data_IF_196466887360
#
_entry.id   IF_196466887360
#
_cell.length_a   1.000
_cell.length_b   1.000
_cell.length_c   1.000
_cell.angle_alpha   90.00
_cell.angle_beta   90.00
_cell.angle_gamma   90.00
#
_symmetry.space_group_name_H-M   'P 1'
#
loop_
_entity.id
_entity.type
_entity.pdbx_description
1 polymer ?
#
# COMPACT_ATOMS: atom_id res chain seq x y z
N UNK A 1 -22.30 -19.06 9.99
CA UNK A 1 -20.90 -18.55 9.29
C UNK A 1 -21.38 -17.56 8.33
N UNK A 2 -21.33 -16.19 8.23
CA UNK A 2 -21.47 -15.95 7.00
C UNK A 2 -20.21 -15.68 6.30
N UNK A 3 -20.39 -16.28 5.40
CA UNK A 3 -19.21 -16.56 4.14
C UNK A 3 -19.48 -14.67 3.49
N UNK A 4 -18.83 -13.83 4.19
CA UNK A 4 -18.60 -12.90 2.56
C UNK A 4 -17.38 -13.19 2.07
N UNK A 5 -18.24 -13.41 1.15
CA UNK A 5 -17.12 -13.68 -0.12
C UNK A 5 -16.10 -12.24 -0.10
N UNK A 6 -14.65 -12.65 0.43
CA UNK A 6 -13.97 -11.46 0.29
C UNK A 6 -14.00 -11.22 -1.04
N UNK A 7 -13.92 -9.70 -1.61
CA UNK A 7 -14.30 -8.91 -2.73
C UNK A 7 -13.10 -8.11 -3.04
N UNK A 8 -12.07 -8.57 -3.13
CA UNK A 8 -10.82 -7.57 -3.99
C UNK A 8 -11.31 -6.94 -5.23
N UNK A 9 -11.23 -5.37 -5.09
CA UNK A 9 -11.09 -4.49 -6.13
C UNK A 9 -9.85 -3.81 -6.91
N UNK A 10 -9.28 -4.53 -7.86
CA UNK A 10 -8.38 -3.26 -8.48
C UNK A 10 -8.53 -1.86 -8.08
N UNK A 11 -7.72 -1.31 -8.47
CA UNK A 11 -8.00 0.53 -8.60
C UNK A 11 -8.17 0.61 -9.78
N UNK A 12 -8.88 1.75 -9.96
CA UNK A 12 -9.04 2.25 -11.41
C UNK A 12 -7.32 2.26 -12.19
N UNK A 13 -7.95 1.92 -13.49
CA UNK A 13 -6.77 2.14 -14.38
C UNK A 13 -6.14 4.02 -14.60
N UNK A 14 -7.09 4.76 -14.47
CA UNK A 14 -6.81 6.05 -14.61
C UNK A 14 -7.79 6.69 -13.10
N UNK A 15 -7.35 7.79 -12.73
CA UNK A 15 -7.76 8.80 -12.04
C UNK A 15 -7.55 10.02 -12.68
N UNK A 16 -8.13 10.76 -12.77
CA UNK A 16 -7.69 12.53 -13.07
C UNK A 16 -7.80 13.28 -11.66
N UNK A 17 -6.66 13.17 -10.84
CA UNK A 17 -7.12 14.33 -9.79
C UNK A 17 -5.93 15.99 -10.05
N UNK A 18 -6.15 16.70 -9.39
CA UNK A 18 -5.36 18.08 -9.96
C UNK A 18 -4.44 17.67 -8.48
N UNK A 19 -2.81 17.73 -8.85
CA UNK A 19 -2.12 17.92 -7.84
C UNK A 19 -1.50 19.16 -7.97
N UNK A 20 -1.04 19.70 -6.85
CA UNK A 20 0.10 20.87 -7.26
C UNK A 20 1.25 20.87 -7.22
N UNK A 21 1.41 21.72 -8.18
CA UNK A 21 2.70 22.16 -8.62
C UNK A 21 3.92 21.74 -7.75
N UNK A 22 4.46 20.74 -8.01
CA UNK A 22 6.17 20.37 -7.21
C UNK A 22 5.62 19.26 -6.25
N UNK A 23 4.59 18.62 -5.88
CA UNK A 23 3.94 17.58 -4.98
C UNK A 23 5.06 16.42 -4.77
N UNK A 24 5.14 16.74 -2.98
CA UNK A 24 6.57 14.88 -3.17
C UNK A 24 5.08 14.30 -3.20
N UNK A 25 5.18 12.70 -3.11
CA UNK A 25 5.06 11.70 -3.39
C UNK A 25 4.64 11.46 -1.19
N UNK A 26 2.73 11.30 -0.96
CA UNK A 26 2.62 10.76 0.33
C UNK A 26 3.75 9.03 0.55
N UNK A 27 4.83 9.19 1.01
CA UNK A 27 5.67 8.03 1.32
C UNK A 27 4.97 7.03 2.46
N UNK A 28 4.57 5.86 2.05
CA UNK A 28 4.12 4.71 2.81
C UNK A 28 5.60 3.58 3.50
N UNK A 29 6.00 3.32 3.60
CA UNK A 29 6.77 2.24 4.12
C UNK A 29 6.42 1.30 4.93
N UNK A 30 6.88 0.11 4.34
CA UNK A 30 6.61 -1.51 4.70
C UNK A 30 7.74 -2.30 5.04
N UNK A 31 8.19 -2.84 6.26
CA UNK A 31 9.20 -2.94 6.56
C UNK A 31 9.24 -4.33 7.07
N UNK A 32 9.47 -5.62 6.63
CA UNK A 32 9.47 -6.69 7.49
C UNK A 32 10.80 -7.26 7.92
N UNK A 33 11.33 -7.11 9.74
CA UNK A 33 12.10 -7.21 10.08
C UNK A 33 12.76 -8.40 11.37
N UNK A 34 13.65 -8.64 11.42
CA UNK A 34 13.80 -9.45 12.90
C UNK A 34 14.89 -9.00 13.07
N UNK A 35 14.08 -8.76 15.09
CA UNK A 35 14.18 -7.28 15.74
C UNK A 35 14.50 -8.46 17.27
N UNK A 36 15.59 -9.23 17.73
CA UNK A 36 15.83 -9.40 19.46
C UNK A 36 14.65 -10.69 19.82
N UNK A 37 15.21 -11.37 18.24
CA UNK A 37 14.47 -12.69 18.19
C UNK A 37 12.90 -12.72 18.01
N UNK A 38 12.35 -11.91 17.51
CA UNK A 38 11.18 -11.46 17.08
C UNK A 38 11.10 -11.29 16.05
N UNK A 39 9.99 -11.43 14.97
CA UNK A 39 9.81 -11.22 13.38
C UNK A 39 8.88 -9.84 13.91
N UNK A 40 9.01 -9.10 13.61
CA UNK A 40 8.37 -7.17 13.41
C UNK A 40 7.93 -6.69 11.54
N UNK A 41 6.41 -6.93 11.37
CA UNK A 41 6.38 -6.11 10.34
C UNK A 41 5.63 -4.71 10.83
N UNK A 42 6.58 -3.72 10.28
CA UNK A 42 6.38 -2.47 10.67
C UNK A 42 5.64 -1.71 9.31
N UNK A 43 4.91 -0.49 9.29
CA UNK A 43 4.47 -0.12 8.12
C UNK A 43 4.09 1.82 9.10
N UNK A 44 4.69 2.58 8.50
CA UNK A 44 4.64 3.94 8.91
C UNK A 44 4.93 4.81 7.63
N UNK A 45 4.13 5.68 7.92
CA UNK A 45 4.57 7.00 6.83
C UNK A 45 5.94 7.89 7.56
N UNK A 46 7.11 8.22 6.92
CA UNK A 46 8.10 9.05 7.25
C UNK A 46 7.51 10.39 8.07
N UNK A 47 8.11 10.64 9.15
CA UNK A 47 8.22 11.52 10.12
C UNK A 47 6.62 11.98 10.55
N UNK A 48 5.75 10.89 10.76
CA UNK A 48 4.84 11.05 11.56
C UNK A 48 5.11 9.57 12.23
N UNK A 49 4.60 10.09 13.41
CA UNK A 49 4.51 8.98 15.08
C UNK A 49 3.17 8.82 15.19
N UNK A 50 2.77 7.20 15.59
CA UNK A 50 1.24 6.99 16.35
C UNK A 50 0.05 6.68 15.34
N UNK A 51 0.80 6.84 13.64
CA UNK A 51 -0.23 7.21 12.72
C UNK A 51 -0.01 5.16 12.17
N UNK A 52 -1.23 4.61 12.16
CA UNK A 52 -0.96 2.91 11.85
C UNK A 52 -2.32 2.90 10.61
N UNK A 53 -2.08 3.89 9.77
CA UNK A 53 -3.23 4.32 8.33
C UNK A 53 -2.25 5.15 7.80
N UNK A 54 -2.52 5.51 6.24
CA UNK A 54 -2.40 6.86 5.61
C UNK A 54 -3.34 7.58 5.75
N UNK A 55 -2.48 8.89 5.74
CA UNK A 55 -3.59 9.90 5.69
C UNK A 55 -3.63 10.73 4.57
N UNK A 56 -4.72 10.80 4.02
CA UNK A 56 -4.84 11.90 2.63
C UNK A 56 -5.40 13.15 3.42
N UNK A 57 -4.31 13.92 3.25
CA UNK A 57 -5.15 15.71 3.89
C UNK A 57 -5.75 15.94 2.35
N UNK A 58 -4.92 16.29 1.06
CA UNK A 58 -5.20 16.83 -0.16
C UNK A 58 -4.82 15.88 -1.51
N UNK A 59 -5.21 16.01 -2.22
CA UNK A 59 -4.65 15.19 -3.87
C UNK A 59 -3.52 14.76 -3.77
N UNK A 60 -3.12 13.30 -4.22
CA UNK A 60 -1.79 13.26 -3.54
C UNK A 60 -1.44 11.95 -4.65
N UNK A 61 -0.19 11.51 -5.03
CA UNK A 61 0.37 10.48 -5.07
C UNK A 61 0.89 9.59 -3.83
N UNK A 62 0.18 8.40 -3.66
CA UNK A 62 1.00 7.54 -2.63
C UNK A 62 2.13 7.07 -2.92
N UNK A 63 2.92 6.75 -1.99
CA UNK A 63 4.23 5.56 -2.74
C UNK A 63 4.38 4.82 -1.94
N UNK A 64 4.58 3.60 -1.79
CA UNK A 64 4.13 2.22 -1.22
C UNK A 64 5.76 1.91 -1.22
N UNK A 65 6.36 1.65 -0.49
CA UNK A 65 8.14 1.23 -0.52
C UNK A 65 7.83 -0.18 0.15
N UNK A 66 8.29 -1.26 -0.29
CA UNK A 66 8.81 -2.33 0.57
C UNK A 66 10.75 -2.53 1.07
N UNK A 67 10.54 -2.01 2.44
CA UNK A 67 11.55 -2.23 3.01
C UNK A 67 12.29 -3.76 3.05
N UNK A 68 13.43 -4.33 3.13
CA UNK A 68 13.92 -5.41 3.58
C UNK A 68 14.35 -6.51 2.24
N UNK A 69 14.87 -7.37 2.17
CA UNK A 69 15.54 -8.62 0.99
C UNK A 69 14.06 -9.31 0.85
N UNK A 70 12.91 -9.70 1.55
CA UNK A 70 12.03 -10.82 1.61
C UNK A 70 10.67 -10.46 0.74
N UNK A 71 10.43 -9.06 0.69
CA UNK A 71 9.23 -8.25 0.93
C UNK A 71 9.42 -7.96 -0.83
N UNK A 72 8.44 -8.21 -1.65
CA UNK A 72 7.88 -7.96 -2.90
C UNK A 72 6.80 -7.91 -3.63
N UNK A 73 6.13 -7.06 -4.13
CA UNK A 73 5.07 -6.87 -4.56
C UNK A 73 4.42 -8.63 -5.27
N UNK A 74 3.26 -8.85 -4.94
CA UNK A 74 2.71 -9.88 -5.50
C UNK A 74 2.99 -9.71 -7.32
N UNK A 75 3.01 -11.64 -7.88
CA UNK A 75 2.61 -11.17 -9.18
C UNK A 75 1.58 -11.93 -9.87
N UNK A 76 0.33 -12.94 -8.35
CA UNK A 76 -0.56 -13.33 -8.69
C UNK A 76 -1.90 -12.22 -8.48
N UNK A 77 -1.11 -11.04 -8.10
CA UNK A 77 -2.56 -10.15 -7.30
C UNK A 77 -1.72 -8.58 -8.05
N UNK A 78 -2.93 -7.45 -8.54
CA UNK A 78 -2.54 -6.59 -8.27
C UNK A 78 -2.01 -5.84 -6.79
N UNK A 79 -0.66 -5.15 -6.71
CA UNK A 79 0.14 -4.32 -5.85
C UNK A 79 -0.75 -4.20 -4.59
N UNK A 80 -1.51 -3.54 -5.04
CA UNK A 80 -2.97 -2.60 -4.44
C UNK A 80 -4.51 -3.43 -4.81
N UNK A 81 -5.02 -3.64 -3.93
CA UNK A 81 -6.82 -3.93 -3.97
C UNK A 81 -7.29 -3.05 -2.76
N UNK A 82 -8.78 -3.16 -3.00
CA UNK A 82 -9.82 -2.31 -2.06
C UNK A 82 -10.58 -3.50 -1.49
N UNK A 83 -11.36 -3.54 -0.50
CA UNK A 83 -12.57 -4.21 -0.30
C UNK A 83 -13.78 -3.77 -0.10
N UNK A 84 -14.00 -2.92 -1.23
CA UNK A 84 -15.28 -1.80 -1.58
C UNK A 84 -14.58 -0.97 -3.28
N UNK A 85 -15.69 -0.62 -3.81
CA UNK A 85 -15.25 -0.12 -4.86
C UNK A 85 -15.19 1.39 -5.07
N UNK A 86 -13.61 1.66 -4.74
CA UNK A 86 -12.96 2.98 -4.26
C UNK A 86 -12.26 3.85 -6.01
N UNK A 87 -13.27 3.78 -6.90
CA UNK A 87 -12.45 4.12 -7.99
C UNK A 87 -12.54 5.60 -7.97
N UNK A 88 -13.16 6.28 -7.93
CA UNK A 88 -14.02 7.46 -7.53
C UNK A 88 -12.61 8.06 -6.72
N UNK A 89 -12.05 7.92 -5.86
CA UNK A 89 -10.54 8.21 -4.76
C UNK A 89 -9.32 7.72 -5.19
N UNK A 90 -9.28 6.47 -5.97
CA UNK A 90 -8.19 5.97 -6.09
C UNK A 90 -7.58 5.22 -7.72
N UNK A 91 -7.01 5.36 -8.13
CA UNK A 91 -6.35 5.42 -9.46
C UNK A 91 -5.27 5.12 -9.93
N UNK A 92 -4.78 4.97 -11.26
CA UNK A 92 -3.66 4.88 -11.81
C UNK A 92 -2.13 4.46 -11.08
N UNK A 93 -2.23 3.01 -10.93
CA UNK A 93 -1.32 1.79 -10.51
C UNK A 93 0.04 1.63 -11.20
N UNK A 94 0.99 2.29 -10.55
CA UNK A 94 2.12 2.48 -11.44
C UNK A 94 3.25 1.54 -10.77
N UNK A 95 4.15 0.61 -10.76
CA UNK A 95 4.32 -0.38 -10.86
C UNK A 95 6.57 0.14 -10.70
N UNK A 96 7.26 0.35 -9.73
CA UNK A 96 8.83 0.86 -9.80
C UNK A 96 9.71 0.19 -8.84
N UNK A 97 11.12 0.44 -9.24
CA UNK A 97 11.87 -0.37 -8.54
C UNK A 97 12.16 -1.82 -8.97
N UNK A 98 12.24 -1.87 -10.01
CA UNK A 98 12.07 -3.50 -10.60
C UNK A 98 13.36 -4.09 -10.40
N UNK A 99 13.55 -5.23 -9.41
CA UNK A 99 14.70 -6.39 -8.89
C UNK A 99 14.55 -7.09 -9.79
N UNK A 100 15.77 -7.20 -11.26
CA UNK A 100 15.61 -7.99 -12.43
C UNK A 100 15.91 -9.62 -11.69
N UNK A 101 17.03 -9.86 -10.54
CA UNK A 101 17.11 -10.85 -10.23
C UNK A 101 16.29 -11.49 -9.30
N UNK A 102 15.11 -10.85 -8.66
CA UNK A 102 14.24 -11.58 -8.18
C UNK A 102 12.87 -11.38 -9.15
N UNK A 103 12.74 -10.55 -10.21
CA UNK A 103 11.70 -10.82 -11.27
C UNK A 103 10.48 -10.23 -10.85
N UNK A 104 10.61 -8.65 -9.71
CA UNK A 104 9.44 -8.55 -9.20
C UNK A 104 9.77 -7.03 -9.07
N UNK A 105 8.50 -6.10 -8.24
CA UNK A 105 8.64 -4.77 -7.71
C UNK A 105 8.87 -4.37 -6.55
N UNK A 106 9.54 -3.42 -5.83
CA UNK A 106 9.48 -2.87 -4.47
C UNK A 106 8.89 -1.72 -4.44
N UNK A 107 8.46 -1.11 -5.09
CA UNK A 107 7.69 0.40 -4.93
C UNK A 107 6.29 -0.01 -6.17
N UNK A 108 5.65 0.87 -5.19
CA UNK A 108 4.30 0.65 -6.47
C UNK A 108 3.64 2.41 -6.40
N UNK A 109 3.52 3.79 -6.62
CA UNK A 109 2.57 4.63 -7.05
C UNK A 109 1.31 4.73 -7.27
N UNK A 110 -0.11 5.33 -6.65
CA UNK A 110 -1.09 5.44 -7.23
C UNK A 110 -1.56 6.74 -6.74
N UNK A 111 -2.56 7.48 -7.42
CA UNK A 111 -3.26 8.85 -6.92
C UNK A 111 -4.50 8.49 -6.18
N UNK A 112 -4.57 9.41 -5.32
CA UNK A 112 -5.00 9.49 -4.50
C UNK A 112 -5.78 10.77 -4.30
N UNK A 113 -7.47 10.81 -4.35
CA UNK A 113 -8.50 11.90 -4.85
C UNK A 113 -8.16 12.25 -3.04
N UNK A 114 -8.35 13.97 -2.08
CA UNK A 114 -8.93 13.93 -1.77
C UNK A 114 -10.56 14.14 -1.51
N UNK A 115 -11.14 13.58 -0.48
CA UNK A 115 -12.46 13.51 -0.08
C UNK A 115 -12.90 14.68 0.78
N UNK A 116 -12.97 15.79 0.28
CA UNK A 116 -13.22 17.51 0.88
C UNK A 116 -14.47 17.22 1.48
N UNK A 117 -15.42 16.52 0.85
CA UNK A 117 -16.78 16.32 1.36
C UNK A 117 -17.35 15.46 2.63
N UNK A 118 -15.91 14.16 2.69
CA UNK A 118 -16.16 13.41 3.21
C UNK A 118 -16.05 13.64 4.92
N UNK A 119 -16.51 12.77 5.68
CA UNK A 119 -16.66 12.47 7.25
C UNK A 119 -15.25 12.83 7.42
N UNK A 120 -14.57 13.35 8.83
CA UNK A 120 -13.31 13.28 9.35
C UNK A 120 -13.17 11.64 9.73
N UNK A 121 -12.12 10.97 9.34
CA UNK A 121 -11.87 10.18 9.98
C UNK A 121 -12.06 8.73 9.48
N UNK A 122 -12.90 8.95 7.73
CA UNK A 122 -13.54 7.96 7.28
C UNK A 122 -12.35 7.21 6.63
N UNK A 123 -12.91 5.47 6.89
CA UNK A 123 -11.86 4.42 6.69
C UNK A 123 -12.60 3.94 5.40
N UNK A 124 -11.20 3.67 4.65
CA UNK A 124 -11.08 2.94 3.25
C UNK A 124 -10.21 1.75 3.27
N UNK A 125 -11.00 0.71 3.14
CA UNK A 125 -10.46 -0.41 3.65
C UNK A 125 -9.31 -1.16 2.02
N UNK A 126 -8.11 -1.14 2.35
CA UNK A 126 -7.08 -1.27 1.55
C UNK A 126 -5.99 -2.76 1.50
N UNK A 127 -6.08 -3.31 0.85
CA UNK A 127 -4.84 -4.01 1.03
C UNK A 127 -3.06 -3.65 -0.14
N UNK A 128 -2.26 -4.31 0.54
CA UNK A 128 -1.17 -4.56 -0.19
C UNK A 128 -0.67 -5.42 -0.52
N UNK A 129 -0.82 -6.05 -1.44
CA UNK A 129 -0.34 -7.54 -1.84
C UNK A 129 1.05 -7.94 -2.27
N UNK A 130 1.67 -8.42 -1.32
CA UNK A 130 2.92 -9.00 -1.45
C UNK A 130 3.10 -10.71 -1.52
N UNK A 131 4.47 -11.22 -2.49
CA UNK A 131 4.95 -11.90 -1.85
C UNK A 131 6.55 -12.02 -0.85
N UNK A 132 6.44 -12.78 0.04
CA UNK A 132 7.48 -13.02 0.54
C UNK A 132 8.52 -14.01 0.16
N UNK A 133 9.73 -13.45 -0.07
CA UNK A 133 10.74 -14.75 -0.52
C UNK A 133 11.07 -15.37 1.05
N UNK A 134 11.42 -16.74 0.71
CA UNK A 134 11.49 -17.89 1.54
C UNK A 134 13.12 -18.43 1.11
N UNK A 135 14.24 -18.45 1.85
CA UNK A 135 15.48 -18.79 1.73
C UNK A 135 15.79 -18.42 0.09
N UNK A 136 16.72 -17.09 0.61
CA UNK A 136 16.94 -15.94 -0.84
C UNK A 136 17.82 -16.89 -1.61
N UNK A 137 18.82 -17.82 -0.69
CA UNK A 137 20.34 -18.69 -1.06
C UNK A 137 19.27 -19.86 -1.69
N UNK A 138 18.68 -20.40 -1.65
CA UNK A 138 17.62 -21.44 -2.70
C UNK A 138 18.05 -21.22 -3.75
N UNK A 139 17.91 -22.28 -4.84
CA UNK A 139 18.19 -22.50 -6.45
C UNK A 139 17.28 -22.18 -6.62
N UNK A 140 15.97 -22.72 -5.93
CA UNK A 140 14.39 -22.49 -6.82
C UNK A 140 13.76 -21.15 -5.32
N UNK A 141 13.61 -20.20 -6.13
CA UNK A 141 13.03 -18.99 -4.60
C UNK A 141 11.47 -19.81 -4.57
N UNK A 142 10.79 -19.94 -2.66
CA UNK A 142 9.48 -20.31 -2.78
C UNK A 142 9.17 -18.74 -2.50
N UNK A 143 7.78 -18.08 -2.59
CA UNK A 143 7.15 -17.03 -2.46
C UNK A 143 5.84 -18.07 -1.97
N UNK A 144 5.92 -16.95 -0.62
CA UNK A 144 4.71 -16.76 0.09
C UNK A 144 3.53 -15.84 0.46
N UNK A 145 2.60 -16.26 -0.63
CA UNK A 145 1.76 -14.29 -1.16
C UNK A 145 1.26 -14.20 0.68
N UNK A 146 1.39 -12.26 1.01
CA UNK A 146 0.47 -12.02 2.06
C UNK A 146 0.06 -11.30 1.63
N UNK A 147 -0.95 -10.46 2.06
CA UNK A 147 -1.68 -9.64 2.16
C UNK A 147 -1.81 -8.39 3.61
N UNK A 148 -1.44 -7.05 3.48
CA UNK A 148 -1.12 -6.30 4.52
C UNK A 148 -2.15 -5.05 4.29
N UNK A 149 -3.26 -4.96 5.09
CA UNK A 149 -4.50 -3.97 5.11
C UNK A 149 -4.42 -2.81 6.43
N UNK A 150 -3.04 -2.06 5.56
CA UNK A 150 -3.44 -0.81 6.75
C UNK A 150 -4.51 -0.06 6.25
N UNK A 151 -5.29 0.81 6.66
CA UNK A 151 -6.03 1.77 6.64
C UNK A 151 -5.98 2.84 6.01
N UNK A 152 -6.51 3.52 4.70
CA UNK A 152 -6.51 4.93 4.51
C UNK A 152 -7.39 5.75 5.03
N UNK A 153 -7.31 6.74 5.50
CA UNK A 153 -8.25 8.07 6.24
C UNK A 153 -8.27 9.13 5.27
N UNK A 154 -9.49 9.08 4.65
CA UNK A 154 -9.44 9.94 3.65
C UNK A 154 -11.29 10.50 3.39
N UNK A 155 -11.31 11.82 4.25
CA UNK A 155 -10.18 12.69 5.02
C UNK A 155 -9.96 11.94 6.28
N UNK A 156 -8.70 12.41 7.07
CA UNK A 156 -8.07 11.68 8.45
C UNK A 156 -8.58 12.07 9.25
N UNK A 157 -8.76 11.74 11.07
CA UNK A 157 -8.95 12.11 11.88
C UNK A 157 -8.88 13.65 11.55
N UNK A 158 -9.69 14.48 12.70
CA UNK A 158 -8.96 15.89 12.89
C UNK A 158 -8.02 16.00 14.21
N UNK A 159 -6.80 16.62 14.33
CA UNK A 159 -5.85 16.85 15.03
C UNK A 159 -6.28 17.46 16.46
N UNK A 160 -6.25 16.48 17.73
CA UNK A 160 -7.11 17.20 19.23
C UNK A 160 -5.88 18.11 19.29
#
# INVERSE_FOLDING_TARGET
>A
MSTLNYTQYGLAPLIEVELEDGVAPLQFNVALKGEEGWVSLRYEQPGVTDHDYIAITENSIVEINLIGDQLFFSKNYDAITTEEPLSSFYGGLIYDDYRADQDRYKTVRFQARYNQGGKYGTRHGFNINIDLLQNPSATEPKWIPLSIDPDIKNPPPKED
#
